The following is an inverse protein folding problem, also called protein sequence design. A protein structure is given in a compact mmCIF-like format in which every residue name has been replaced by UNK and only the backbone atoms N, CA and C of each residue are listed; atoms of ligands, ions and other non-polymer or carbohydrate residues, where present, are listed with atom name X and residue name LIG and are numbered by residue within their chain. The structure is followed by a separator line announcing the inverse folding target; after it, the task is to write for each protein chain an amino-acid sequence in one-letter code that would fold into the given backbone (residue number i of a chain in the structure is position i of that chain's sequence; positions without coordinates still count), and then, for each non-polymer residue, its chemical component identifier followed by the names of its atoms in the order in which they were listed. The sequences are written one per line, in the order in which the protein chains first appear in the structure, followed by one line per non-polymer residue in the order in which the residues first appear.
data_IF_143878383796
#
_entry.id   IF_143878383796
#
_cell.length_a   1.000
_cell.length_b   1.000
_cell.length_c   1.000
_cell.angle_alpha   90.00
_cell.angle_beta   90.00
_cell.angle_gamma   90.00
#
_symmetry.space_group_name_H-M   'P 1'
#
loop_
_entity.id
_entity.type
_entity.pdbx_description
1 polymer ?
#
# COMPACT_ATOMS: atom_id res chain seq x y z
N UNK A 1 -22.27 -4.58 -18.30
CA UNK A 1 -23.48 -5.88 -18.11
C UNK A 1 -23.60 -5.38 -16.83
N UNK A 2 -24.81 -4.99 -16.39
CA UNK A 2 -25.69 -5.63 -14.71
C UNK A 2 -26.47 -6.71 -14.36
N UNK A 3 -25.78 -7.48 -13.48
CA UNK A 3 -26.49 -8.29 -13.26
C UNK A 3 -26.93 -8.20 -12.12
N UNK A 4 -28.33 -8.89 -12.36
CA UNK A 4 -29.09 -9.08 -11.15
C UNK A 4 -29.53 -10.50 -11.06
N UNK A 5 -28.97 -11.13 -10.11
CA UNK A 5 -28.75 -12.19 -9.55
C UNK A 5 -27.47 -13.12 -9.34
N UNK A 6 -27.06 -14.36 -9.07
CA UNK A 6 -25.64 -14.92 -8.72
C UNK A 6 -25.12 -14.81 -9.81
N UNK A 7 -23.56 -14.65 -9.82
CA UNK A 7 -22.71 -14.54 -10.92
C UNK A 7 -21.37 -15.87 -10.53
N UNK A 8 -21.48 -16.98 -10.92
CA UNK A 8 -20.29 -17.70 -10.91
C UNK A 8 -19.44 -17.90 -12.39
N UNK A 9 -17.95 -17.43 -11.95
CA UNK A 9 -17.00 -16.98 -12.74
C UNK A 9 -15.79 -17.81 -12.38
N UNK A 10 -15.06 -18.99 -13.08
CA UNK A 10 -14.07 -19.91 -12.92
C UNK A 10 -13.36 -20.19 -14.09
N UNK A 11 -12.18 -19.42 -14.18
CA UNK A 11 -11.13 -19.81 -15.28
C UNK A 11 -10.08 -20.75 -14.58
N UNK A 12 -9.17 -21.18 -15.21
CA UNK A 12 -8.17 -21.73 -15.25
C UNK A 12 -7.15 -22.01 -13.92
N UNK A 13 -7.09 -22.51 -13.01
CA UNK A 13 -6.54 -22.30 -11.51
C UNK A 13 -4.65 -22.00 -12.47
N UNK A 14 -4.10 -21.39 -11.30
CA UNK A 14 -2.88 -21.69 -11.73
C UNK A 14 -1.95 -21.82 -10.14
N UNK A 15 -0.37 -22.21 -10.21
CA UNK A 15 -0.04 -22.46 -8.53
C UNK A 15 0.21 -21.57 -8.00
N UNK A 16 0.66 -20.44 -8.46
CA UNK A 16 0.97 -19.10 -8.07
C UNK A 16 0.65 -17.93 -9.01
N UNK A 17 0.30 -16.40 -8.44
CA UNK A 17 0.30 -15.65 -9.40
C UNK A 17 0.77 -14.37 -9.24
N UNK A 18 1.93 -13.84 -8.14
CA UNK A 18 2.79 -13.62 -7.81
C UNK A 18 3.32 -14.17 -7.14
N UNK A 19 5.26 -13.40 -7.23
CA UNK A 19 6.52 -14.30 -6.66
C UNK A 19 6.93 -12.65 -6.39
N UNK A 20 8.44 -12.32 -5.67
CA UNK A 20 9.22 -11.69 -5.54
C UNK A 20 10.60 -12.02 -6.72
N UNK A 21 11.24 -11.34 -6.77
CA UNK A 21 12.63 -11.24 -7.00
C UNK A 21 13.62 -12.22 -6.16
N UNK A 22 13.92 -13.18 -6.71
CA UNK A 22 15.23 -14.09 -5.85
C UNK A 22 16.33 -13.45 -5.59
N UNK A 23 16.88 -12.29 -6.79
CA UNK A 23 18.19 -11.36 -7.21
C UNK A 23 17.82 -10.46 -7.81
N UNK A 24 18.51 -9.13 -7.89
CA UNK A 24 18.09 -8.02 -8.41
C UNK A 24 18.39 -8.58 -10.18
N UNK A 25 17.30 -8.14 -10.93
CA UNK A 25 17.70 -8.37 -12.00
C UNK A 25 17.51 -6.47 -12.67
N UNK A 26 18.93 -6.28 -13.36
CA UNK A 26 19.07 -5.25 -14.27
C UNK A 26 18.95 -4.51 -15.18
N UNK A 27 18.87 -4.02 -15.61
CA UNK A 27 18.48 -2.95 -16.76
C UNK A 27 19.61 -3.84 -17.84
N UNK A 28 18.71 -4.48 -19.01
CA UNK A 28 19.79 -5.11 -20.08
C UNK A 28 19.51 -6.64 -19.61
N UNK A 29 18.72 -6.95 -18.42
CA UNK A 29 18.75 -8.66 -18.58
C UNK A 29 17.24 -9.29 -19.16
N UNK A 30 17.36 -10.76 -19.45
CA UNK A 30 16.89 -11.32 -20.50
C UNK A 30 16.10 -12.19 -19.55
N UNK A 31 16.18 -12.35 -18.48
CA UNK A 31 16.11 -13.37 -17.36
C UNK A 31 15.20 -12.69 -16.05
N UNK A 32 14.34 -13.20 -15.56
CA UNK A 32 14.34 -13.18 -13.95
C UNK A 32 14.49 -14.31 -13.23
N UNK A 33 14.98 -13.71 -12.13
CA UNK A 33 15.27 -15.17 -10.92
C UNK A 33 14.54 -14.81 -9.83
N UNK A 34 13.24 -15.72 -9.77
CA UNK A 34 12.22 -15.89 -8.96
C UNK A 34 12.25 -16.30 -7.37
N UNK A 35 12.02 -15.85 -6.40
CA UNK A 35 11.80 -17.07 -5.31
C UNK A 35 11.28 -17.94 -5.12
N UNK A 36 9.93 -17.88 -5.84
CA UNK A 36 8.96 -19.21 -5.73
C UNK A 36 8.90 -19.94 -7.20
N UNK A 37 8.94 -20.82 -7.81
CA UNK A 37 8.62 -21.46 -8.64
C UNK A 37 7.40 -21.47 -9.40
N UNK A 38 7.66 -21.28 -10.53
CA UNK A 38 6.11 -20.15 -11.27
C UNK A 38 6.05 -21.59 -12.09
N UNK A 39 4.53 -21.93 -12.56
CA UNK A 39 4.05 -22.57 -13.21
C UNK A 39 3.13 -21.82 -14.74
N UNK A 40 3.59 -20.57 -14.42
CA UNK A 40 3.35 -19.48 -16.20
C UNK A 40 3.71 -20.19 -17.57
N UNK A 41 2.86 -19.85 -18.68
CA UNK A 41 2.94 -20.17 -19.74
C UNK A 41 3.89 -19.28 -20.66
N UNK A 42 4.28 -19.77 -21.57
CA UNK A 42 4.89 -19.04 -23.07
C UNK A 42 4.24 -18.31 -23.43
N UNK A 43 4.39 -17.37 -23.63
CA UNK A 43 3.28 -16.01 -24.25
C UNK A 43 2.28 -15.31 -22.92
N UNK A 44 2.79 -15.57 -21.53
CA UNK A 44 1.76 -14.97 -20.85
C UNK A 44 2.63 -13.41 -20.03
N UNK A 45 1.75 -12.86 -20.29
CA UNK A 45 2.29 -11.37 -19.54
C UNK A 45 2.34 -11.27 -18.37
N UNK A 46 3.21 -10.65 -17.62
CA UNK A 46 3.92 -10.16 -16.26
C UNK A 46 4.06 -9.20 -16.48
N UNK A 47 3.85 -8.44 -15.15
CA UNK A 47 4.52 -7.15 -14.66
C UNK A 47 5.37 -7.15 -13.64
N UNK A 48 6.54 -6.62 -13.90
CA UNK A 48 7.81 -6.19 -12.82
C UNK A 48 7.58 -5.14 -12.33
N UNK A 49 7.12 -4.71 -10.89
CA UNK A 49 6.93 -3.72 -10.47
C UNK A 49 8.36 -3.15 -10.44
N UNK A 50 7.81 -2.32 -10.21
CA UNK A 50 8.99 -0.68 -10.28
C UNK A 50 9.82 -1.01 -8.42
N UNK A 51 10.47 -0.98 -7.89
CA UNK A 51 11.66 -1.22 -6.94
C UNK A 51 12.51 0.01 -6.73
N UNK A 52 11.97 1.11 -6.85
CA UNK A 52 12.37 3.07 -6.38
C UNK A 52 11.31 3.62 -6.55
N UNK A 53 11.76 4.97 -6.40
CA UNK A 53 10.57 6.14 -5.96
C UNK A 53 9.95 6.10 -7.42
N UNK A 54 10.10 6.04 -8.39
CA UNK A 54 9.44 6.28 -10.07
C UNK A 54 8.50 4.59 -10.12
N UNK A 55 7.43 5.21 -10.79
CA UNK A 55 5.99 4.30 -10.45
C UNK A 55 6.28 3.98 -11.77
N UNK A 56 7.31 5.01 -12.95
CA UNK A 56 6.70 4.24 -14.22
C UNK A 56 8.13 3.10 -14.75
N UNK A 57 8.90 3.21 -13.93
CA UNK A 57 9.52 2.01 -14.06
C UNK A 57 9.21 0.51 -13.75
N UNK A 58 8.23 0.70 -13.83
CA UNK A 58 6.87 -0.68 -13.89
C UNK A 58 7.32 -1.20 -14.95
N UNK A 59 7.33 -2.83 -15.45
CA UNK A 59 7.68 -2.90 -16.99
C UNK A 59 6.74 -4.15 -17.19
N UNK A 60 5.84 -4.28 -18.19
CA UNK A 60 5.30 -5.61 -19.13
C UNK A 60 5.96 -6.24 -19.58
N UNK A 61 6.48 -7.69 -19.45
CA UNK A 61 6.97 -8.54 -20.59
C UNK A 61 5.81 -9.37 -20.83
N UNK A 62 6.26 -10.36 -21.94
CA UNK A 62 5.71 -11.70 -22.62
C UNK A 62 6.74 -12.89 -22.12
N UNK A 63 6.38 -13.49 -21.69
CA UNK A 63 7.00 -15.19 -20.77
C UNK A 63 7.87 -15.85 -22.54
N UNK A 64 8.88 -16.20 -23.19
CA UNK A 64 9.17 -17.08 -23.92
C UNK A 64 10.12 -18.11 -23.37
N UNK A 65 10.12 -18.47 -22.03
CA UNK A 65 10.39 -19.62 -21.53
C UNK A 65 10.19 -19.20 -19.93
N UNK A 66 9.65 -20.51 -19.25
CA UNK A 66 9.84 -20.40 -17.93
C UNK A 66 10.28 -21.87 -17.59
N UNK A 67 10.78 -21.79 -16.36
CA UNK A 67 11.06 -23.46 -15.93
C UNK A 67 11.23 -23.24 -14.26
N UNK A 68 11.11 -23.96 -13.41
CA UNK A 68 11.14 -23.21 -12.16
C UNK A 68 11.31 -22.04 -11.35
N UNK A 69 12.40 -21.66 -11.02
CA UNK A 69 12.17 -20.17 -10.91
C UNK A 69 13.31 -19.33 -11.58
N UNK A 70 13.29 -19.71 -12.76
CA UNK A 70 13.91 -18.86 -13.99
C UNK A 70 12.40 -18.57 -14.90
N UNK A 71 12.62 -16.93 -15.39
CA UNK A 71 11.80 -16.58 -16.31
C UNK A 71 12.36 -15.89 -17.43
N UNK A 72 12.19 -16.27 -18.34
CA UNK A 72 13.24 -16.01 -19.71
C UNK A 72 11.92 -14.70 -20.25
N UNK A 73 12.22 -13.44 -20.76
CA UNK A 73 11.46 -12.34 -21.39
C UNK A 73 11.71 -12.42 -22.70
N UNK A 74 10.65 -11.25 -23.70
CA UNK A 74 10.63 -11.00 -24.77
C UNK A 74 11.32 -10.14 -25.27
N UNK A 75 11.95 -9.33 -24.03
CA UNK A 75 12.55 -8.14 -24.43
C UNK A 75 13.31 -8.05 -23.03
N UNK A 76 14.60 -7.47 -23.21
CA UNK A 76 15.53 -7.02 -22.31
C UNK A 76 14.84 -5.86 -21.33
N UNK A 77 15.34 -5.81 -19.92
CA UNK A 77 14.73 -4.64 -19.03
C UNK A 77 15.43 -3.56 -19.56
N UNK A 78 14.58 -2.53 -19.17
CA UNK A 78 14.72 -1.23 -18.79
C UNK A 78 15.41 -0.70 -17.77
N UNK A 79 14.73 -1.08 -16.69
CA UNK A 79 15.05 -0.29 -15.44
C UNK A 79 15.84 -1.88 -14.29
N UNK A 80 16.31 -1.60 -13.37
CA UNK A 80 16.76 -2.16 -12.75
C UNK A 80 15.82 -2.41 -11.22
N UNK A 81 15.62 -3.53 -11.24
CA UNK A 81 14.16 -4.53 -10.22
C UNK A 81 15.06 -5.03 -8.79
N UNK A 82 15.68 -4.64 -7.65
CA UNK A 82 16.08 -4.80 -7.04
C UNK A 82 15.31 -6.11 -6.04
N UNK A 83 16.68 -6.58 -5.67
CA UNK A 83 16.33 -7.67 -4.25
C UNK A 83 17.07 -7.58 -3.65
N UNK A 84 16.87 -7.48 -1.97
CA UNK A 84 17.40 -7.29 -1.11
C UNK A 84 17.36 -8.05 0.16
N UNK A 85 18.02 -8.67 0.49
CA UNK A 85 17.92 -9.55 2.14
C UNK A 85 18.91 -9.00 2.77
N UNK A 86 17.86 -8.69 3.93
CA UNK A 86 18.33 -7.95 5.19
C UNK A 86 18.77 -9.15 5.69
N UNK A 87 20.01 -9.51 6.74
CA UNK A 87 20.46 -10.45 7.44
C UNK A 87 21.18 -9.87 8.59
N UNK A 88 21.02 -9.84 9.84
CA UNK A 88 22.20 -9.51 10.85
C UNK A 88 22.67 -10.45 10.92
N UNK A 89 23.74 -10.27 11.48
CA UNK A 89 24.22 -11.65 12.19
C UNK A 89 23.86 -12.36 13.69
N UNK A 90 24.01 -13.13 13.30
CA UNK A 90 23.32 -13.83 15.10
C UNK A 90 24.45 -13.28 16.32
N UNK A 91 23.44 -12.49 17.48
CA UNK A 91 23.52 -11.97 18.22
C UNK A 91 24.01 -10.48 18.33
N UNK A 92 23.60 -9.99 17.11
CA UNK A 92 23.51 -8.83 16.72
C UNK A 92 22.70 -7.74 16.94
N UNK A 93 21.28 -8.35 16.59
CA UNK A 93 19.57 -8.00 16.76
C UNK A 93 19.14 -9.66 17.30
N UNK A 94 18.84 -9.06 18.68
CA UNK A 94 18.48 -10.43 19.46
C UNK A 94 17.15 -11.38 18.73
N UNK A 95 16.74 -11.13 17.43
CA UNK A 95 15.69 -11.36 16.71
C UNK A 95 15.74 -12.29 15.57
N UNK A 96 16.76 -12.24 15.43
CA UNK A 96 17.25 -13.20 14.09
C UNK A 96 16.09 -13.04 12.43
N UNK A 97 15.79 -11.87 12.36
CA UNK A 97 14.92 -11.60 11.18
C UNK A 97 15.34 -11.37 10.26
N UNK A 98 14.45 -12.09 9.11
CA UNK A 98 15.45 -11.46 7.89
C UNK A 98 14.02 -10.81 6.69
N UNK A 99 14.59 -9.83 6.54
CA UNK A 99 13.69 -8.70 6.10
C UNK A 99 14.19 -8.27 4.47
N UNK A 100 12.75 -9.11 3.92
CA UNK A 100 13.05 -9.23 2.30
C UNK A 100 12.48 -8.08 1.49
N UNK A 101 13.27 -7.29 0.86
CA UNK A 101 12.84 -5.93 0.12
C UNK A 101 13.18 -6.04 -1.26
N UNK A 102 11.89 -6.92 -1.98
CA UNK A 102 12.01 -7.31 -3.04
C UNK A 102 11.41 -6.50 -4.41
N UNK A 103 11.42 -6.64 -5.97
CA UNK A 103 10.06 -6.25 -6.62
C UNK A 103 9.26 -7.53 -6.75
N UNK A 104 7.92 -7.31 -7.03
CA UNK A 104 7.10 -8.48 -6.79
C UNK A 104 7.08 -8.34 -9.00
N UNK A 105 7.11 -9.89 -8.87
CA UNK A 105 6.16 -9.93 -10.02
C UNK A 105 5.05 -11.03 -10.18
N UNK A 106 4.40 -10.29 -11.23
CA UNK A 106 2.99 -10.61 -11.48
C UNK A 106 2.74 -11.41 -12.55
N UNK A 107 1.82 -12.47 -12.78
CA UNK A 107 1.42 -12.92 -14.18
C UNK A 107 -0.12 -12.10 -13.87
N UNK A 108 0.10 -11.85 -15.17
CA UNK A 108 -1.69 -10.39 -15.93
C UNK A 108 -2.61 -11.45 -16.10
N UNK A 109 -2.44 -12.66 -17.15
CA UNK A 109 -3.12 -13.25 -17.64
C UNK A 109 -3.88 -14.37 -16.98
N UNK A 110 -4.94 -14.93 -17.73
CA UNK A 110 -5.78 -15.39 -16.84
C UNK A 110 -6.62 -15.66 -18.45
N UNK A 111 -7.23 -17.32 -18.14
CA UNK A 111 -8.12 -18.29 -19.00
C UNK A 111 -9.26 -17.65 -19.54
N UNK A 112 -10.19 -16.97 -18.66
CA UNK A 112 -11.24 -15.62 -19.16
C UNK A 112 -10.90 -14.77 -19.49
N UNK A 113 -11.11 -13.91 -19.92
CA UNK A 113 -10.65 -12.52 -20.46
C UNK A 113 -12.08 -11.56 -20.53
N UNK A 114 -12.20 -11.01 -19.85
CA UNK A 114 -13.26 -10.27 -19.92
C UNK A 114 -12.76 -8.53 -20.27
N UNK A 115 -13.27 -8.05 -21.17
CA UNK A 115 -12.26 -7.09 -22.08
C UNK A 115 -13.46 -6.10 -22.24
N UNK A 116 -13.48 -4.64 -21.75
CA UNK A 116 -14.28 -3.83 -21.89
C UNK A 116 -13.65 -2.27 -22.82
N UNK A 117 -14.02 -2.12 -23.42
CA UNK A 117 -14.23 -0.78 -23.74
C UNK A 117 -14.57 0.61 -23.04
N UNK A 118 -13.17 1.50 -23.28
CA UNK A 118 -13.27 2.78 -22.55
C UNK A 118 -13.72 3.81 -23.53
N UNK A 119 -14.26 4.50 -23.77
CA UNK A 119 -15.08 5.35 -24.86
C UNK A 119 -14.51 6.52 -24.43
N UNK A 120 -13.75 6.49 -25.93
CA UNK A 120 -12.80 7.56 -26.40
C UNK A 120 -13.67 9.02 -25.92
N UNK A 121 -14.50 9.43 -25.58
CA UNK A 121 -14.79 11.14 -25.70
C UNK A 121 -14.37 11.77 -24.75
N UNK A 122 -14.10 12.98 -24.97
CA UNK A 122 -14.19 14.02 -24.15
C UNK A 122 -15.23 14.44 -23.48
N UNK A 123 -15.90 14.25 -22.70
CA UNK A 123 -16.65 14.12 -22.00
C UNK A 123 -17.01 14.71 -20.89
N UNK A 124 -17.10 16.17 -20.19
CA UNK A 124 -16.87 16.81 -19.24
C UNK A 124 -17.46 16.32 -17.89
N UNK A 125 -17.88 15.00 -17.41
CA UNK A 125 -18.63 14.66 -16.83
C UNK A 125 -17.96 13.18 -16.00
N UNK A 126 -17.22 13.86 -15.09
CA UNK A 126 -17.19 13.13 -13.72
C UNK A 126 -17.06 11.56 -13.47
N UNK A 127 -17.73 10.23 -14.32
CA UNK A 127 -17.93 9.28 -14.53
C UNK A 127 -17.64 8.54 -15.31
N UNK A 128 -16.46 8.03 -15.30
CA UNK A 128 -15.62 7.73 -16.55
C UNK A 128 -15.98 6.01 -15.78
N UNK A 129 -16.19 5.23 -16.96
CA UNK A 129 -16.64 3.72 -16.66
C UNK A 129 -16.00 2.98 -17.51
N UNK A 130 -15.69 1.79 -17.34
CA UNK A 130 -15.08 0.27 -17.76
C UNK A 130 -15.59 -0.78 -17.84
N UNK A 131 -17.07 -0.39 -18.03
CA UNK A 131 -18.44 -1.48 -17.16
C UNK A 131 -18.34 -1.55 -15.97
N UNK A 132 -19.08 -1.44 -15.13
CA UNK A 132 -19.67 -2.15 -14.19
C UNK A 132 -20.57 -3.27 -14.41
N UNK A 133 -19.68 -4.44 -13.67
CA UNK A 133 -20.32 -5.45 -13.15
C UNK A 133 -21.38 -4.96 -11.99
N UNK A 134 -22.47 -4.12 -12.22
CA UNK A 134 -23.41 -4.35 -10.92
C UNK A 134 -23.63 -5.73 -10.69
N UNK A 135 -23.57 -6.02 -9.10
CA UNK A 135 -24.40 -7.18 -8.46
C UNK A 135 -25.32 -6.39 -7.82
N UNK A 136 -26.58 -6.06 -8.02
CA UNK A 136 -27.50 -5.57 -6.70
C UNK A 136 -28.66 -6.73 -6.80
N UNK A 137 -29.12 -7.03 -5.86
CA UNK A 137 -30.15 -7.93 -5.27
C UNK A 137 -31.89 -7.05 -5.28
N UNK A 138 -31.64 -6.06 -5.50
CA UNK A 138 -33.19 -5.10 -5.95
C UNK A 138 -32.76 -3.76 -6.73
N UNK A 139 -33.47 -3.94 -7.85
CA UNK A 139 -33.54 -2.22 -8.30
C UNK A 139 -34.53 -1.59 -7.73
N UNK A 140 -34.15 -0.15 -7.15
CA UNK A 140 -34.71 1.00 -6.31
C UNK A 140 -36.02 1.00 -6.61
N UNK A 141 -36.74 0.82 -6.14
CA UNK A 141 -38.41 0.60 -6.30
C UNK A 141 -39.07 -0.99 -6.82
N UNK A 142 -38.45 -1.72 -6.86
CA UNK A 142 -39.59 -3.02 -7.60
C UNK A 142 -39.45 -3.63 -6.31
N UNK A 143 -40.55 -4.35 -6.25
CA UNK A 143 -41.60 -5.23 -5.34
C UNK A 143 -41.25 -6.52 -5.06
N UNK A 144 -39.64 -6.88 -5.94
CA UNK A 144 -39.36 -8.30 -6.03
C UNK A 144 -37.98 -8.58 -5.15
N UNK A 145 -37.66 -8.97 -3.99
CA UNK A 145 -36.99 -9.58 -2.97
C UNK A 145 -36.22 -10.95 -4.18
N UNK A 146 -35.09 -10.42 -4.57
CA UNK A 146 -34.31 -11.63 -5.39
C UNK A 146 -33.31 -12.09 -4.21
N UNK A 147 -33.93 -13.45 -4.23
CA UNK A 147 -33.36 -14.11 -2.83
C UNK A 147 -32.40 -15.31 -2.71
N UNK A 148 -31.51 -15.29 -2.77
CA UNK A 148 -30.92 -17.03 -2.95
C UNK A 148 -29.41 -17.18 -3.96
N UNK A 149 -28.79 -15.70 -4.30
CA UNK A 149 -27.86 -15.66 -5.08
C UNK A 149 -26.24 -15.24 -4.41
N UNK A 150 -25.70 -15.91 -5.00
CA UNK A 150 -23.89 -15.39 -4.94
C UNK A 150 -23.42 -15.10 -5.41
N UNK A 151 -22.17 -14.11 -5.29
CA UNK A 151 -21.52 -13.98 -6.66
C UNK A 151 -20.25 -14.38 -5.93
N UNK A 152 -19.07 -15.08 -7.04
CA UNK A 152 -18.28 -16.01 -6.24
C UNK A 152 -17.34 -15.90 -8.19
N UNK A 153 -16.21 -15.18 -8.12
CA UNK A 153 -15.53 -14.45 -9.39
C UNK A 153 -14.04 -15.55 -9.06
N UNK A 154 -13.65 -16.45 -9.72
CA UNK A 154 -11.84 -17.01 -9.48
C UNK A 154 -11.19 -16.97 -10.99
N UNK A 155 -10.11 -16.83 -11.05
CA UNK A 155 -8.77 -16.86 -11.85
C UNK A 155 -9.82 -16.04 -13.48
N UNK A 156 -10.35 -15.41 -13.22
CA UNK A 156 -10.89 -14.02 -14.31
C UNK A 156 -9.96 -12.91 -14.60
N UNK A 157 -9.78 -12.80 -16.14
CA UNK A 157 -9.10 -11.21 -16.33
C UNK A 157 -9.66 -9.97 -16.76
N UNK A 158 -9.95 -9.00 -16.01
CA UNK A 158 -10.80 -8.01 -16.38
C UNK A 158 -9.80 -6.95 -17.21
N UNK A 159 -9.78 -6.65 -17.86
CA UNK A 159 -9.26 -5.50 -19.10
C UNK A 159 -10.18 -4.55 -19.52
N UNK A 160 -9.65 -3.24 -19.07
CA UNK A 160 -9.87 -2.14 -19.57
C UNK A 160 -9.55 -1.04 -20.31
N UNK A 161 -9.60 -1.53 -21.55
CA UNK A 161 -9.05 -0.73 -22.55
C UNK A 161 -10.07 -0.48 -23.59
N UNK A 162 -10.47 1.03 -23.97
CA UNK A 162 -10.97 1.13 -25.49
C UNK A 162 -10.20 0.77 -26.55
N UNK A 163 -10.59 -0.11 -27.31
CA UNK A 163 -9.89 -0.52 -28.30
C UNK A 163 -8.59 -1.17 -28.35
N UNK A 164 -7.80 -2.23 -28.28
CA UNK A 164 -6.84 -3.02 -28.17
C UNK A 164 -5.51 -2.05 -28.32
N UNK A 165 -5.70 -0.92 -28.56
CA UNK A 165 -4.62 0.39 -29.12
C UNK A 165 -4.45 1.63 -28.20
N UNK A 166 -5.82 2.01 -26.96
CA UNK A 166 -5.51 3.19 -26.56
C UNK A 166 -4.28 3.06 -25.59
N UNK A 167 -3.44 4.28 -26.41
CA UNK A 167 -1.98 4.39 -25.18
C UNK A 167 -2.28 5.49 -24.38
N UNK A 168 -3.46 5.86 -24.29
CA UNK A 168 -3.77 6.99 -23.19
C UNK A 168 -5.14 6.50 -21.81
N UNK A 169 -4.35 6.68 -20.76
CA UNK A 169 -5.02 5.85 -19.25
C UNK A 169 -6.34 6.97 -18.92
N UNK A 170 -7.20 6.41 -18.37
CA UNK A 170 -8.58 6.97 -18.00
C UNK A 170 -7.51 8.18 -16.89
N UNK A 171 -8.71 9.22 -16.97
CA UNK A 171 -7.71 10.24 -16.38
C UNK A 171 -8.96 10.25 -14.45
N UNK A 172 -9.58 9.11 -14.49
CA UNK A 172 -10.18 8.86 -12.90
C UNK A 172 -10.34 7.33 -12.90
N UNK A 173 -10.56 7.05 -11.78
CA UNK A 173 -10.84 5.67 -10.86
C UNK A 173 -11.70 5.12 -12.02
N UNK A 174 -11.97 3.53 -12.82
CA UNK A 174 -12.67 2.98 -13.36
C UNK A 174 -12.61 1.73 -12.60
N UNK A 175 -13.99 1.30 -12.28
CA UNK A 175 -14.24 0.17 -11.53
C UNK A 175 -14.48 -0.91 -12.51
N UNK A 176 -13.53 -1.69 -12.85
CA UNK A 176 -13.81 -3.38 -13.81
C UNK A 176 -14.75 -3.92 -12.73
N UNK A 177 -14.89 -3.90 -11.62
CA UNK A 177 -16.16 -4.52 -10.66
C UNK A 177 -16.51 -3.47 -9.66
N UNK A 178 -17.53 -3.18 -9.32
CA UNK A 178 -18.24 -2.73 -8.32
C UNK A 178 -19.45 -3.36 -7.65
N UNK A 179 -19.44 -2.83 -6.52
CA UNK A 179 -20.70 -3.74 -5.80
C UNK A 179 -20.84 -3.16 -4.58
N UNK A 180 -22.35 -2.78 -4.47
CA UNK A 180 -22.96 -1.72 -3.53
C UNK A 180 -23.92 -2.77 -2.80
N UNK A 181 -24.39 -3.49 -2.97
CA UNK A 181 -25.00 -4.57 -1.78
C UNK A 181 -25.18 -6.22 -2.57
N UNK A 182 -24.47 -6.79 -1.31
CA UNK A 182 -24.09 -8.37 -1.61
C UNK A 182 -25.29 -8.89 -0.16
N UNK A 183 -25.25 -10.56 -0.67
CA UNK A 183 -25.77 -11.20 0.36
C UNK A 183 -25.00 -12.79 0.39
N UNK A 184 -25.18 -13.58 1.11
CA UNK A 184 -24.32 -15.56 0.82
C UNK A 184 -22.89 -15.23 0.42
N UNK A 185 -21.80 -13.80 1.67
CA UNK A 185 -20.77 -14.17 1.25
C UNK A 185 -20.16 -14.71 0.01
N UNK A 186 -19.96 -13.53 -0.88
CA UNK A 186 -19.51 -13.62 -1.73
C UNK A 186 -17.93 -13.17 -1.82
N UNK A 187 -17.11 -13.69 -2.96
CA UNK A 187 -15.96 -13.44 -2.93
C UNK A 187 -15.26 -13.16 -4.26
N UNK A 188 -14.25 -12.21 -4.62
CA UNK A 188 -13.52 -12.33 -6.11
C UNK A 188 -11.97 -12.76 -5.29
N UNK A 189 -11.72 -14.10 -6.15
CA UNK A 189 -10.32 -14.47 -5.43
C UNK A 189 -9.55 -14.78 -6.85
N UNK A 190 -7.85 -14.65 -6.78
CA UNK A 190 -6.76 -14.80 -8.23
C UNK A 190 -7.08 -14.42 -9.55
N UNK A 191 -7.95 -13.10 -9.75
CA UNK A 191 -8.23 -12.28 -10.90
C UNK A 191 -7.52 -11.37 -10.84
N UNK A 192 -6.94 -11.04 -11.96
CA UNK A 192 -6.00 -9.77 -12.97
C UNK A 192 -6.85 -8.62 -13.28
N UNK A 193 -6.71 -7.33 -13.05
CA UNK A 193 -7.49 -6.39 -13.53
C UNK A 193 -6.35 -5.40 -14.03
N UNK A 194 -6.56 -5.05 -15.20
CA UNK A 194 -5.70 -4.35 -15.83
C UNK A 194 -6.33 -2.68 -16.51
N UNK A 195 -5.60 -1.93 -16.04
CA UNK A 195 -6.83 -0.64 -16.09
C UNK A 195 -8.33 0.29 -15.52
N UNK A 196 -8.08 -1.27 -14.44
CA UNK A 196 -9.34 -0.85 -14.00
C UNK A 196 -9.47 -1.36 -12.35
N UNK A 197 -10.53 -0.75 -11.55
CA UNK A 197 -10.42 -1.23 -10.22
C UNK A 197 -11.43 -2.39 -9.58
N UNK A 198 -11.07 -2.05 -8.28
CA UNK A 198 -12.32 -2.92 -7.58
C UNK A 198 -12.99 -2.32 -6.39
N UNK A 199 -14.20 -2.17 -6.56
CA UNK A 199 -14.83 -1.27 -5.72
C UNK A 199 -16.07 -1.89 -4.66
N UNK A 200 -15.64 -1.69 -3.36
CA UNK A 200 -16.52 -2.50 -2.45
C UNK A 200 -17.88 -1.08 -1.41
N UNK A 201 -18.54 -0.83 -2.21
CA UNK A 201 -19.49 0.81 -1.46
C UNK A 201 -20.59 -0.16 -1.01
N UNK A 202 -20.93 -0.02 0.56
CA UNK A 202 -21.92 -0.32 1.46
C UNK A 202 -22.30 -2.32 1.38
N UNK A 203 -21.05 -2.83 1.09
CA UNK A 203 -20.87 -4.09 1.28
C UNK A 203 -20.74 -4.97 2.61
N UNK A 204 -21.46 -5.41 2.93
CA UNK A 204 -21.36 -6.38 4.10
C UNK A 204 -21.02 -7.72 3.96
N UNK A 205 -19.45 -8.03 4.62
CA UNK A 205 -19.46 -9.35 4.43
C UNK A 205 -18.64 -9.91 2.63
N UNK A 206 -17.45 -9.45 2.66
CA UNK A 206 -16.77 -9.84 1.37
C UNK A 206 -15.32 -10.51 1.63
N UNK A 207 -14.78 -11.73 0.66
CA UNK A 207 -13.23 -11.39 0.52
C UNK A 207 -12.87 -11.46 -0.82
N UNK A 208 -11.73 -10.05 -0.42
CA UNK A 208 -11.07 -10.23 -2.13
C UNK A 208 -9.24 -10.63 -1.46
N UNK A 209 -9.11 -11.74 -2.29
CA UNK A 209 -7.87 -12.97 -1.98
C UNK A 209 -7.15 -12.96 -3.74
N UNK A 210 -5.88 -12.55 -3.10
CA UNK A 210 -4.59 -13.21 -4.04
C UNK A 210 -5.52 -12.21 -5.75
N UNK A 211 -5.48 -11.32 -5.52
CA UNK A 211 -5.92 -10.44 -6.92
C UNK A 211 -4.71 -9.49 -7.12
N UNK A 212 -4.42 -9.78 -8.42
CA UNK A 212 -3.57 -8.38 -9.17
C UNK A 212 -4.26 -7.10 -9.56
N UNK A 213 -3.98 -6.24 -9.86
CA UNK A 213 -4.47 -4.72 -9.90
C UNK A 213 -3.27 -4.25 -10.77
N UNK A 214 -3.28 -4.41 -11.57
CA UNK A 214 -2.26 -3.14 -12.59
C UNK A 214 -2.82 -1.91 -13.23
N UNK A 215 -2.01 -1.16 -13.44
CA UNK A 215 -1.72 0.14 -13.86
C UNK A 215 -3.32 0.97 -13.68
N UNK A 216 -3.84 1.29 -12.06
CA UNK A 216 -5.18 2.17 -12.01
C UNK A 216 -4.76 3.66 -11.92
N UNK A 217 -5.74 4.10 -12.33
CA UNK A 217 -6.04 5.99 -12.18
C UNK A 217 -6.77 6.29 -10.46
N UNK A 218 -5.72 6.72 -9.45
CA UNK A 218 -6.57 6.33 -8.26
C UNK A 218 -6.73 4.99 -7.54
N UNK A 219 -7.53 4.96 -6.94
CA UNK A 219 -7.84 3.71 -5.76
C UNK A 219 -7.94 2.58 -7.13
N UNK A 220 -6.65 1.48 -6.62
CA UNK A 220 -7.34 -0.17 -6.82
C UNK A 220 -7.97 -1.03 -6.81
N UNK A 221 -8.00 -0.92 -5.06
CA UNK A 221 -8.88 -1.25 -4.20
C UNK A 221 -9.53 -0.36 -3.11
N UNK A 222 -11.29 -0.28 -3.74
CA UNK A 222 -11.64 0.57 -2.74
C UNK A 222 -12.82 -0.13 -1.85
N UNK A 223 -12.87 0.33 -0.73
CA UNK A 223 -13.67 -0.52 0.50
C UNK A 223 -14.41 0.49 1.32
N UNK A 224 -16.17 1.17 1.42
CA UNK A 224 -16.26 1.72 2.16
C UNK A 224 -17.91 0.93 3.13
N UNK A 225 -17.84 -0.77 3.13
CA UNK A 225 -18.57 -1.46 3.88
C UNK A 225 -17.62 -1.65 5.09
N UNK A 226 -18.41 -2.79 5.51
CA UNK A 226 -17.93 -3.26 6.24
C UNK A 226 -17.44 -5.18 6.61
N UNK A 227 -16.82 -5.55 7.29
CA UNK A 227 -16.76 -6.92 7.49
C UNK A 227 -16.10 -7.78 6.09
N UNK A 228 -15.26 -7.14 5.39
CA UNK A 228 -14.45 -7.18 4.30
C UNK A 228 -12.80 -7.57 4.57
N UNK A 229 -13.02 -8.58 4.09
CA UNK A 229 -11.31 -9.57 3.74
C UNK A 229 -10.75 -8.47 2.64
N UNK A 230 -9.50 -8.04 2.54
CA UNK A 230 -8.57 -7.76 1.71
C UNK A 230 -7.64 -8.30 2.13
N UNK A 231 -6.86 -9.39 1.34
CA UNK A 231 -6.01 -10.71 1.27
C UNK A 231 -5.22 -11.12 0.53
N UNK A 232 -3.92 -10.83 0.71
CA UNK A 232 -2.57 -11.44 -0.10
C UNK A 232 -3.21 -10.50 -1.56
N UNK A 233 -3.65 -9.32 -1.97
CA UNK A 233 -3.75 -8.59 -3.24
C UNK A 233 -2.70 -7.79 -3.49
N UNK A 234 -2.37 -7.98 -4.55
CA UNK A 234 -1.68 -6.98 -5.46
C UNK A 234 -1.73 -5.96 -5.97
N UNK A 235 -1.51 -4.94 -5.86
CA UNK A 235 -1.65 -3.09 -6.56
C UNK A 235 -0.15 -2.94 -6.91
N UNK A 236 -0.05 -3.15 -8.02
CA UNK A 236 1.05 -2.27 -9.09
C UNK A 236 0.39 -0.84 -9.98
N UNK A 237 1.23 -0.34 -9.71
CA UNK A 237 1.36 1.90 -10.57
C UNK A 237 -0.39 1.65 -10.38
N UNK A 238 -0.38 2.65 -8.98
CA UNK A 238 -1.53 3.44 -8.79
C UNK A 238 -1.01 4.74 -9.20
N UNK A 239 -1.62 5.66 -10.27
CA UNK A 239 -1.40 6.54 -10.79
C UNK A 239 -2.29 7.60 -10.35
N UNK A 240 -1.90 9.24 -10.45
CA UNK A 240 -2.75 10.15 -10.38
C UNK A 240 -2.61 11.07 -11.08
N UNK A 241 -3.82 11.68 -11.77
CA UNK A 241 -4.14 12.76 -12.64
C UNK A 241 -4.63 13.84 -11.75
N UNK A 242 -3.84 15.37 -12.32
CA UNK A 242 -4.56 16.57 -12.15
C UNK A 242 -5.91 16.37 -12.22
N UNK A 243 -6.66 16.33 -13.37
CA UNK A 243 -8.38 16.34 -13.72
C UNK A 243 -9.02 15.87 -12.29
N UNK A 244 -8.25 15.02 -11.10
CA UNK A 244 -9.08 14.45 -9.94
C UNK A 244 -8.33 15.57 -8.86
N UNK A 245 -9.27 16.15 -8.34
CA UNK A 245 -9.44 17.45 -7.48
C UNK A 245 -7.83 17.38 -7.09
N UNK A 246 -6.78 18.25 -6.66
CA UNK A 246 -5.61 18.05 -5.83
C UNK A 246 -6.16 18.04 -4.35
N UNK A 247 -7.44 18.20 -4.12
CA UNK A 247 -7.99 18.01 -2.39
C UNK A 247 -8.06 16.41 -1.84
N UNK A 248 -8.32 15.49 -3.51
CA UNK A 248 -8.76 14.41 -3.30
C UNK A 248 -6.72 13.74 -3.18
N UNK A 249 -7.18 12.55 -2.57
CA UNK A 249 -5.62 11.87 -2.02
C UNK A 249 -5.97 10.40 -2.12
N UNK A 250 -5.94 10.01 -3.61
CA UNK A 250 -7.10 8.48 -3.48
C UNK A 250 -5.26 7.65 -3.12
N UNK A 251 -5.92 6.63 -2.63
CA UNK A 251 -4.50 5.35 -2.08
C UNK A 251 -4.96 4.11 -2.84
N UNK A 252 -3.63 3.37 -3.52
CA UNK A 252 -4.42 2.53 -4.48
C UNK A 252 -5.09 0.89 -3.39
N UNK A 253 -5.02 1.34 -2.19
CA UNK A 253 -5.67 0.20 -1.41
C UNK A 253 -6.31 1.27 -0.27
N UNK A 254 -7.97 1.97 -0.41
CA UNK A 254 -8.03 2.55 0.35
C UNK A 254 -9.64 1.83 1.25
N UNK A 255 -9.29 2.26 2.19
CA UNK A 255 -10.43 1.09 3.14
C UNK A 255 -10.89 1.88 4.24
N UNK A 256 -10.21 3.60 4.54
CA UNK A 256 -10.47 4.28 5.19
C UNK A 256 -12.09 4.63 5.91
N UNK A 257 -12.77 4.77 5.11
CA UNK A 257 -14.45 4.73 5.22
C UNK A 257 -15.01 3.02 5.89
N UNK A 258 -14.31 2.19 5.42
CA UNK A 258 -14.97 0.81 6.18
C UNK A 258 -14.68 0.31 7.36
N UNK A 259 -15.44 -0.30 8.07
CA UNK A 259 -15.37 -1.12 9.22
C UNK A 259 -15.20 -2.71 9.44
N UNK A 260 -14.59 -2.79 10.71
CA UNK A 260 -14.51 -4.21 10.56
C UNK A 260 -13.73 -5.08 9.67
N UNK A 261 -12.38 -4.35 8.61
CA UNK A 261 -11.86 -4.43 7.69
C UNK A 261 -10.64 -5.18 7.95
N UNK A 262 -10.28 -6.61 7.71
CA UNK A 262 -8.64 -7.25 7.36
C UNK A 262 -8.47 -6.46 6.14
N UNK A 263 -7.01 -6.45 6.96
CA UNK A 263 -5.83 -6.30 5.93
C UNK A 263 -5.03 -6.89 6.46
N UNK A 264 -4.59 -8.25 5.35
CA UNK A 264 -3.43 -9.15 5.46
C UNK A 264 -2.44 -9.28 4.30
N UNK A 265 -1.21 -9.44 4.38
CA UNK A 265 -0.54 -10.06 3.60
C UNK A 265 -0.71 -8.97 1.91
N UNK A 266 -1.52 -7.91 1.59
CA UNK A 266 -1.77 -6.53 0.87
C UNK A 266 -0.40 -6.29 0.45
N UNK A 267 -0.10 -6.33 -0.93
CA UNK A 267 1.37 -5.42 -1.25
C UNK A 267 0.86 -4.60 -2.29
N UNK A 268 1.23 -3.19 -2.34
CA UNK A 268 1.36 -2.53 -3.05
C UNK A 268 2.74 -1.62 -3.94
N UNK A 269 2.98 -1.48 -5.06
CA UNK A 269 4.06 -1.04 -5.39
C UNK A 269 4.02 -0.52 -6.68
N UNK A 270 5.05 0.63 -6.45
CA UNK A 270 4.62 1.95 -7.36
C UNK A 270 3.46 2.76 -7.11
N UNK A 271 2.82 3.82 -6.56
CA UNK A 271 2.40 4.55 -6.28
C UNK A 271 2.27 5.82 -6.09
N UNK A 272 1.35 7.20 -7.56
CA UNK A 272 1.98 8.45 -7.14
C UNK A 272 1.62 9.33 -5.76
N UNK A 273 0.50 8.64 -5.31
CA UNK A 273 0.16 9.14 -3.79
C UNK A 273 0.08 8.41 -2.71
N UNK A 274 -0.45 7.71 -2.45
CA UNK A 274 -0.59 6.91 -1.16
C UNK A 274 -0.85 5.49 -1.72
N UNK A 275 -0.01 4.42 -1.06
CA UNK A 275 -0.02 3.25 -1.01
C UNK A 275 -1.26 2.68 -0.53
N UNK A 276 -1.64 3.18 0.86
CA UNK A 276 -3.05 2.52 1.78
C UNK A 276 -3.50 3.78 2.23
N UNK A 277 -5.00 3.72 2.26
CA UNK A 277 -5.36 5.09 3.27
C UNK A 277 -6.47 4.03 4.06
N UNK A 278 -6.02 4.53 5.38
CA UNK A 278 -6.73 3.76 6.31
C UNK A 278 -7.32 4.26 7.42
N UNK A 279 -8.37 3.67 8.39
CA UNK A 279 -9.15 4.16 9.42
C UNK A 279 -7.84 3.59 10.87
N UNK A 280 -7.09 3.07 10.77
CA UNK A 280 -6.47 1.75 11.61
C UNK A 280 -7.38 1.28 12.15
N UNK A 281 -6.98 -0.29 13.14
CA UNK A 281 -7.69 -1.08 13.79
C UNK A 281 -7.97 0.16 14.94
N UNK A 282 -9.09 -0.82 16.20
CA UNK A 282 -9.13 -0.28 17.35
C UNK A 282 -8.46 -0.81 18.33
N UNK A 283 -7.70 0.26 19.29
CA UNK A 283 -6.86 -0.18 20.09
C UNK A 283 -7.44 -1.09 21.69
N UNK A 284 -8.35 -1.32 21.44
CA UNK A 284 -9.18 -2.00 22.90
C UNK A 284 -10.08 -3.62 22.31
N UNK A 285 -10.12 -3.28 21.01
CA UNK A 285 -10.65 -5.04 20.50
C UNK A 285 -9.81 -5.91 20.68
N UNK A 286 -10.44 -6.93 21.53
CA UNK A 286 -10.02 -8.35 21.77
C UNK A 286 -9.86 -9.27 19.89
N UNK A 287 -8.75 -9.05 19.64
CA UNK A 287 -8.82 -9.54 18.09
C UNK A 287 -7.97 -11.15 18.15
N UNK A 288 -8.16 -11.63 17.21
CA UNK A 288 -8.17 -12.95 16.93
C UNK A 288 -6.59 -12.70 15.84
N UNK A 289 -5.62 -13.24 16.35
CA UNK A 289 -5.08 -13.85 14.99
C UNK A 289 -5.45 -13.68 13.64
N UNK A 290 -6.30 -13.89 13.34
CA UNK A 290 -7.10 -14.04 11.99
C UNK A 290 -7.73 -12.81 11.60
N UNK A 291 -7.83 -11.70 12.53
CA UNK A 291 -8.60 -10.35 12.23
C UNK A 291 -7.46 -9.69 12.31
N UNK A 292 -6.38 -9.70 12.74
CA UNK A 292 -5.35 -8.37 12.72
C UNK A 292 -4.95 -8.10 12.20
N UNK A 293 -4.34 -6.67 11.91
CA UNK A 293 -3.43 -6.56 10.54
C UNK A 293 -2.36 -6.93 10.11
N UNK A 294 -0.98 -7.69 9.80
CA UNK A 294 0.06 -7.94 9.63
C UNK A 294 0.49 -8.29 8.12
N UNK A 295 1.40 -8.34 7.30
CA UNK A 295 2.45 -8.41 6.42
C UNK A 295 1.95 -7.86 5.34
N UNK A 296 1.54 -6.24 5.27
CA UNK A 296 1.06 -5.51 4.46
C UNK A 296 1.92 -5.18 3.92
N UNK A 297 2.42 -4.56 2.55
CA UNK A 297 3.78 -3.71 2.34
C UNK A 297 3.54 -2.75 1.27
N UNK A 298 4.00 -1.77 1.09
CA UNK A 298 4.16 -0.71 0.55
C UNK A 298 5.39 0.09 0.46
N UNK A 299 5.87 -0.06 -1.19
CA UNK A 299 6.80 0.77 -1.71
C UNK A 299 7.08 1.28 -2.90
N UNK A 300 7.68 2.37 -2.97
CA UNK A 300 8.40 3.39 -4.77
C UNK A 300 7.03 4.04 -4.77
N UNK A 301 6.61 4.90 -3.99
CA UNK A 301 5.56 5.50 -3.99
C UNK A 301 5.65 6.94 -3.20
N UNK A 302 4.53 8.04 -3.48
CA UNK A 302 5.03 9.09 -2.18
C UNK A 302 5.20 8.63 -0.28
N UNK A 303 3.53 8.48 -0.21
CA UNK A 303 3.15 7.61 1.44
C UNK A 303 2.71 7.04 1.42
N UNK A 304 3.54 5.70 1.80
CA UNK A 304 3.10 4.59 2.05
C UNK A 304 2.14 4.25 3.04
N UNK A 305 1.85 4.76 4.07
CA UNK A 305 0.31 4.54 4.68
C UNK A 305 -0.23 5.71 5.17
N UNK A 306 -1.52 6.60 4.81
CA UNK A 306 -1.88 7.40 4.32
C UNK A 306 -3.32 7.38 5.67
N UNK A 307 -3.25 8.70 6.62
CA UNK A 307 -4.40 9.21 7.09
C UNK A 307 -4.39 10.12 7.46
N UNK A 308 -5.47 10.80 7.10
CA UNK A 308 -5.61 12.71 6.78
C UNK A 308 -7.46 12.54 7.29
N UNK A 309 -7.21 12.98 8.60
CA UNK A 309 -8.63 13.12 9.73
C UNK A 309 -9.48 11.41 9.85
N UNK A 310 -8.65 10.64 9.70
CA UNK A 310 -8.97 9.07 9.54
C UNK A 310 -8.92 8.82 11.39
N UNK A 311 -9.20 7.77 11.49
CA UNK A 311 -8.83 7.05 13.01
C UNK A 311 -9.56 7.44 13.79
N UNK A 312 -9.69 6.71 14.97
CA UNK A 312 -11.01 6.67 15.83
C UNK A 312 -10.69 7.91 17.30
N UNK A 313 -12.38 8.28 17.63
CA UNK A 313 -11.77 9.52 18.74
C UNK A 313 -11.20 8.92 20.10
N UNK A 314 -10.93 7.96 20.03
CA UNK A 314 -10.85 6.69 21.35
C UNK A 314 -8.78 6.66 20.75
N UNK A 315 -8.68 6.07 20.30
CA UNK A 315 -7.20 5.43 19.58
C UNK A 315 -7.49 4.68 18.44
N UNK A 316 -6.85 4.64 17.60
CA UNK A 316 -6.37 4.39 16.72
C UNK A 316 -5.22 3.04 16.30
N UNK A 317 -4.93 2.17 15.80
CA UNK A 317 -4.00 1.00 15.94
C UNK A 317 -3.38 0.80 14.33
N UNK A 318 -2.22 1.04 14.01
CA UNK A 318 -1.61 0.93 12.83
C UNK A 318 -0.19 -0.42 13.39
N UNK A 319 -0.73 -1.13 12.68
CA UNK A 319 0.50 -2.18 12.76
C UNK A 319 0.78 -3.55 11.48
N UNK A 320 1.59 -3.94 11.58
CA UNK A 320 2.16 -5.03 10.59
C UNK A 320 2.36 -4.69 9.40
N UNK A 321 2.98 -3.47 9.11
CA UNK A 321 3.15 -2.52 7.81
C UNK A 321 5.10 -2.64 7.64
N UNK A 322 5.57 -3.12 6.58
CA UNK A 322 6.80 -3.14 6.12
C UNK A 322 6.25 -1.99 4.50
N UNK A 323 6.89 -0.95 5.14
CA UNK A 323 6.97 0.53 4.66
C UNK A 323 8.53 0.53 3.39
N UNK A 324 8.93 1.11 2.41
CA UNK A 324 10.25 1.05 1.79
C UNK A 324 10.18 1.48 0.57
N UNK A 325 11.21 3.09 0.52
CA UNK A 325 11.36 3.54 -0.47
C UNK A 325 10.34 4.27 -1.00
N UNK A 326 9.48 5.32 -0.03
CA UNK A 326 8.46 5.99 -0.04
C UNK A 326 9.08 7.57 -0.27
N UNK A 327 8.81 8.37 -1.17
CA UNK A 327 9.60 9.50 -1.38
C UNK A 327 9.37 10.26 0.23
N UNK A 328 8.19 10.18 0.20
CA UNK A 328 7.84 11.24 1.31
C UNK A 328 7.93 10.71 3.09
N UNK A 329 6.59 10.04 3.20
CA UNK A 329 6.29 9.35 4.21
C UNK A 329 6.03 8.08 4.55
N UNK A 330 6.88 6.65 5.29
CA UNK A 330 6.32 5.93 5.27
C UNK A 330 5.09 5.92 5.90
N UNK A 331 5.00 6.44 6.81
CA UNK A 331 3.21 6.12 7.76
C UNK A 331 3.24 7.90 8.54
N UNK A 332 2.03 8.49 7.49
CA UNK A 332 1.94 9.99 7.54
C UNK A 332 0.32 9.10 8.02
N UNK A 333 0.20 10.45 9.21
CA UNK A 333 -1.13 10.24 10.44
C UNK A 333 -1.14 11.52 10.75
N UNK A 334 -2.75 11.92 10.92
CA UNK A 334 -3.46 12.69 11.49
C UNK A 334 -4.64 12.31 11.81
N UNK A 335 -4.72 12.05 13.35
CA UNK A 335 -5.62 11.57 13.95
C UNK A 335 -6.55 12.22 15.41
N UNK A 336 -8.02 12.07 15.04
CA UNK A 336 -8.34 12.69 16.17
C UNK A 336 -8.27 12.10 18.25
N UNK A 337 -7.97 10.92 17.76
CA UNK A 337 -7.64 9.97 19.31
C UNK A 337 -6.17 9.58 19.15
N UNK A 338 -5.98 8.99 20.40
CA UNK A 338 -4.48 8.25 20.71
C UNK A 338 -4.08 7.47 19.50
N UNK A 339 -3.19 7.56 18.94
CA UNK A 339 -2.33 6.60 18.30
C UNK A 339 -1.33 5.52 18.43
N UNK A 340 -1.21 3.95 18.13
CA UNK A 340 -0.57 3.30 18.81
C UNK A 340 -0.32 3.18 17.42
N UNK A 341 1.18 2.63 16.64
CA UNK A 341 2.28 2.43 15.81
C UNK A 341 3.05 0.86 16.06
N UNK A 342 2.84 -0.02 16.09
CA UNK A 342 2.95 -1.15 16.44
C UNK A 342 4.07 -2.41 15.22
N UNK A 343 4.96 -2.92 15.63
CA UNK A 343 5.26 -3.95 14.35
C UNK A 343 5.22 -3.49 13.27
N UNK A 344 5.88 -2.40 12.70
CA UNK A 344 6.20 -2.04 11.59
C UNK A 344 7.67 -1.90 11.06
N UNK A 345 8.05 -2.00 10.13
CA UNK A 345 9.19 -1.93 9.52
C UNK A 345 9.35 -0.89 8.48
N UNK A 346 10.08 0.13 8.83
CA UNK A 346 10.07 1.11 8.18
C UNK A 346 11.67 1.61 7.01
N UNK A 347 12.08 1.39 6.25
CA UNK A 347 13.32 1.18 5.17
C UNK A 347 13.57 2.25 4.29
N UNK A 348 14.61 3.28 4.10
CA UNK A 348 14.81 4.31 3.21
C UNK A 348 13.50 5.22 2.74
N UNK A 349 12.70 5.48 3.36
CA UNK A 349 11.38 6.58 3.12
C UNK A 349 12.24 7.71 3.66
N UNK A 350 11.52 8.92 2.85
CA UNK A 350 11.72 10.59 3.50
C UNK A 350 11.96 10.65 4.85
N UNK A 351 10.61 10.38 5.28
CA UNK A 351 10.67 10.56 6.84
C UNK A 351 9.20 8.82 7.01
N UNK A 352 10.00 8.38 8.11
CA UNK A 352 9.86 7.23 8.41
C UNK A 352 8.12 7.62 9.23
N UNK A 353 7.51 8.38 10.27
CA UNK A 353 6.54 8.35 10.90
C UNK A 353 6.04 9.75 10.63
N UNK A 354 4.97 10.44 10.34
CA UNK A 354 5.12 11.63 10.92
C UNK A 354 3.17 11.40 11.22
N UNK A 355 3.53 12.50 12.49
CA UNK A 355 1.80 11.72 13.40
C UNK A 355 1.83 12.94 13.72
N UNK A 356 0.26 13.81 13.95
CA UNK A 356 -0.68 14.89 14.28
C UNK A 356 -1.89 14.30 14.87
N UNK A 357 -1.91 14.88 16.11
CA UNK A 357 -3.45 14.32 16.96
C UNK A 357 -3.67 15.65 17.17
N UNK A 358 -5.24 15.50 16.58
CA UNK A 358 -5.57 17.22 16.42
C UNK A 358 -6.81 17.72 17.34
N UNK A 359 -7.64 16.44 17.57
CA UNK A 359 -8.87 16.82 18.31
C UNK A 359 -8.46 16.91 19.69
N UNK A 360 -9.12 17.76 20.86
CA UNK A 360 -10.08 18.77 20.93
C UNK A 360 -9.50 19.89 20.11
N UNK A 361 -10.19 20.50 19.20
CA UNK A 361 -9.81 22.11 18.69
C UNK A 361 -9.10 22.80 19.53
N UNK A 362 -7.81 23.44 19.25
CA UNK A 362 -7.10 24.55 20.32
C UNK A 362 -8.08 25.84 20.68
N UNK A 363 -9.20 26.26 20.01
CA UNK A 363 -10.00 27.30 20.11
C UNK A 363 -10.89 26.83 21.41
N UNK A 364 -10.97 24.91 21.81
CA UNK A 364 -11.99 24.94 22.87
C UNK A 364 -11.34 25.31 24.19
N UNK A 365 -10.04 25.37 24.42
CA UNK A 365 -8.91 25.23 25.46
C UNK A 365 -9.32 24.44 26.33
N UNK A 366 -10.01 23.12 25.49
CA UNK A 366 -9.74 22.18 26.61
C UNK A 366 -8.64 20.88 26.63
N UNK A 367 -8.24 20.29 27.37
CA UNK A 367 -6.97 19.27 27.34
C UNK A 367 -7.57 18.06 27.86
N UNK A 368 -7.05 16.89 26.54
CA UNK A 368 -7.48 15.86 26.46
C UNK A 368 -6.22 14.84 26.87
N UNK A 369 -6.50 13.67 27.47
CA UNK A 369 -5.33 12.83 27.49
C UNK A 369 -4.94 11.81 26.66
N UNK A 370 -4.36 11.74 25.81
CA UNK A 370 -4.29 11.28 24.62
C UNK A 370 -2.86 11.10 24.53
N UNK A 371 -2.09 10.25 23.50
CA UNK A 371 -1.01 9.35 23.13
C UNK A 371 -0.82 9.43 21.95
N UNK A 372 0.59 9.24 21.63
CA UNK A 372 1.23 8.29 20.41
C UNK A 372 2.06 7.71 21.00
N UNK A 373 2.23 6.44 21.08
CA UNK A 373 2.96 5.02 21.26
C UNK A 373 3.48 4.66 20.20
N UNK A 374 5.14 4.72 20.13
CA UNK A 374 5.42 3.99 19.13
C UNK A 374 6.26 2.08 19.11
N UNK A 375 5.71 1.07 19.21
CA UNK A 375 6.50 0.21 19.91
C UNK A 375 6.69 -1.14 19.27
N UNK A 376 7.93 -2.28 19.01
CA UNK A 376 8.27 -2.98 18.71
C UNK A 376 8.43 -2.75 16.95
N UNK A 377 9.35 -2.29 16.94
CA UNK A 377 9.31 -1.04 15.41
C UNK A 377 10.60 -1.57 14.65
N UNK A 378 11.15 -1.33 13.72
CA UNK A 378 12.12 -1.43 13.08
C UNK A 378 12.35 -0.25 12.05
N UNK A 379 13.31 0.58 12.02
CA UNK A 379 13.58 1.51 11.55
C UNK A 379 15.55 1.46 10.66
N UNK A 380 15.37 1.36 9.16
CA UNK A 380 16.97 1.36 8.26
C UNK A 380 17.08 2.73 7.55
N UNK A 381 17.74 3.67 8.18
CA UNK A 381 18.02 4.48 7.11
C UNK A 381 19.16 3.89 6.47
N UNK A 382 19.35 4.01 5.02
CA UNK A 382 20.35 4.00 4.17
C UNK A 382 20.59 2.94 3.78
N UNK A 383 20.12 2.20 2.69
CA UNK A 383 20.67 1.18 1.58
C UNK A 383 21.34 2.12 0.95
N UNK A 384 22.68 2.42 0.64
CA UNK A 384 23.32 2.77 -0.39
C UNK A 384 22.79 3.55 -1.61
N UNK A 385 22.47 4.93 -1.75
CA UNK A 385 22.39 5.40 -2.84
C UNK A 385 23.04 5.02 -3.76
N UNK A 386 22.59 4.75 -5.06
CA UNK A 386 23.17 3.96 -5.97
C UNK A 386 24.76 4.87 -6.08
N UNK A 387 25.78 4.76 -7.41
CA UNK A 387 26.66 5.09 -8.06
C UNK A 387 26.39 6.96 -7.72
N UNK A 388 25.06 7.39 -8.40
CA UNK A 388 24.56 8.96 -8.36
C UNK A 388 24.31 9.62 -7.70
N UNK A 389 24.14 9.49 -6.10
CA UNK A 389 23.69 9.84 -4.54
C UNK A 389 22.70 10.91 -5.30
N UNK A 390 21.51 10.29 -6.25
CA UNK A 390 20.50 11.02 -6.98
C UNK A 390 18.91 10.97 -5.97
N UNK A 391 19.19 10.26 -4.84
CA UNK A 391 18.16 10.01 -4.04
C UNK A 391 17.74 10.90 -2.92
N UNK A 392 16.24 11.91 -2.80
CA UNK A 392 16.35 12.70 -2.13
C UNK A 392 16.45 11.75 -0.40
N UNK A 393 16.40 13.01 0.37
CA UNK A 393 17.35 12.62 1.37
C UNK A 393 16.36 12.13 2.26
N UNK A 394 16.60 10.34 2.71
CA UNK A 394 15.72 9.67 3.81
C UNK A 394 16.05 10.24 4.80
N UNK A 395 15.58 11.00 5.65
CA UNK A 395 15.41 10.85 7.43
C UNK A 395 14.21 12.00 7.58
N UNK A 396 13.36 11.36 8.22
CA UNK A 396 12.91 12.00 10.09
C UNK A 396 12.25 10.64 10.59
N UNK A 397 12.29 10.44 11.35
CA UNK A 397 11.82 9.06 12.28
C UNK A 397 10.68 9.12 13.09
N UNK A 398 10.54 10.26 13.55
CA UNK A 398 9.11 10.70 14.11
C UNK A 398 9.29 12.01 14.10
N UNK A 399 8.11 12.33 13.69
CA UNK A 399 7.38 13.56 13.58
C UNK A 399 6.13 13.75 14.67
N UNK A 400 6.00 14.25 15.78
CA UNK A 400 4.70 14.17 17.02
C UNK A 400 4.01 15.56 16.93
N UNK A 401 3.55 15.99 16.00
CA UNK A 401 3.05 17.33 16.16
C UNK A 401 1.80 17.32 17.02
N UNK A 402 2.03 17.52 18.22
CA UNK A 402 0.44 17.43 19.04
C UNK A 402 -0.09 18.59 20.29
N UNK A 403 -1.11 18.45 19.95
CA UNK A 403 -1.64 20.04 20.68
C UNK A 403 -2.48 19.89 21.89
N UNK A 404 -1.85 19.92 22.70
CA UNK A 404 -2.42 19.63 24.47
C UNK A 404 -2.99 18.81 24.44
N UNK A 405 -2.12 17.52 24.61
CA UNK A 405 -1.84 16.40 25.66
C UNK A 405 -1.38 16.40 26.87
N UNK A 406 -2.02 15.76 27.68
CA UNK A 406 -1.85 14.84 29.27
C UNK A 406 -0.37 14.41 29.03
N UNK A 407 -0.27 12.84 28.20
CA UNK A 407 -0.16 11.88 28.90
C UNK A 407 1.14 11.62 27.51
N UNK A 408 2.48 11.86 28.40
CA UNK A 408 3.53 11.47 26.86
C UNK A 408 3.37 10.28 25.81
N UNK A 409 4.18 11.29 24.76
CA UNK A 409 4.75 10.03 23.63
C UNK A 409 5.57 9.24 23.83
N UNK A 410 6.05 7.78 23.32
CA UNK A 410 6.61 7.21 23.92
C UNK A 410 6.63 5.80 22.82
N UNK A 411 8.64 5.79 22.74
CA UNK A 411 8.95 4.75 21.80
C UNK A 411 9.38 3.44 22.79
N UNK A 412 8.84 2.43 22.59
CA UNK A 412 9.34 1.45 23.15
C UNK A 412 9.81 0.07 22.21
N UNK A 413 11.22 -0.78 22.73
CA UNK A 413 11.60 -1.66 22.23
C UNK A 413 11.51 -1.86 20.46
N UNK A 414 12.22 -0.28 19.87
CA UNK A 414 12.54 -0.01 18.48
C UNK A 414 13.83 -0.16 18.30
N UNK A 415 13.79 -0.52 17.29
CA UNK A 415 15.20 -0.93 16.74
C UNK A 415 15.64 0.44 15.51
N UNK A 416 17.15 0.96 15.44
CA UNK A 416 16.99 2.03 14.70
C UNK A 416 18.67 1.65 13.64
N UNK A 417 19.03 0.79 12.34
CA UNK A 417 19.92 0.88 11.86
C UNK A 417 20.19 2.18 10.69
N UNK A 418 22.01 2.16 10.70
CA UNK A 418 22.41 2.39 9.65
C UNK A 418 21.87 4.50 9.73
N UNK A 419 21.92 5.06 10.78
CA UNK A 419 21.52 6.40 10.54
C UNK A 419 22.91 6.93 10.88
N UNK A 420 23.39 7.41 9.87
CA UNK A 420 24.56 7.80 9.46
C UNK A 420 24.57 9.20 7.79
N UNK A 421 25.39 9.74 7.78
CA UNK A 421 25.63 10.59 6.61
C UNK A 421 25.38 9.34 5.09
N UNK A 422 24.96 10.00 4.33
CA UNK A 422 24.72 9.78 3.21
C UNK A 422 25.08 9.91 1.98
N UNK A 423 24.79 11.01 1.71
CA UNK A 423 25.45 12.01 0.41
C UNK A 423 25.98 12.76 0.46
N UNK A 424 26.71 14.13 0.06
CA UNK A 424 27.05 15.58 -0.36
C UNK A 424 26.02 16.46 1.28
N UNK A 425 26.22 15.65 2.25
CA UNK A 425 25.67 16.61 3.32
C UNK A 425 24.45 16.52 3.99
N UNK A 426 24.15 15.05 3.30
CA UNK A 426 22.65 14.79 3.44
C UNK A 426 22.92 13.83 4.86
N UNK A 427 22.06 13.71 5.73
CA UNK A 427 22.28 13.01 6.94
C UNK A 427 21.10 12.27 7.38
N UNK A 428 21.18 10.85 7.71
CA UNK A 428 19.44 10.13 8.33
C UNK A 428 19.65 10.82 9.75
N UNK A 429 18.72 11.06 10.26
CA UNK A 429 18.76 11.46 11.19
C UNK A 429 17.12 10.63 12.02
N UNK A 430 17.38 9.95 13.27
CA UNK A 430 16.06 9.36 14.07
C UNK A 430 15.32 10.45 14.72
N UNK A 431 15.83 11.38 15.63
CA UNK A 431 14.50 12.40 16.23
C UNK A 431 14.54 13.85 15.10
N UNK A 432 13.82 14.50 14.60
CA UNK A 432 13.89 15.35 14.19
C UNK A 432 12.64 17.07 14.69
N UNK A 433 13.10 18.08 14.56
CA UNK A 433 12.20 18.89 14.77
C UNK A 433 11.02 19.56 13.28
N UNK A 434 10.02 20.47 13.29
CA UNK A 434 9.93 20.84 11.99
C UNK A 434 10.45 22.21 12.30
N UNK A 435 11.32 22.39 10.78
CA UNK A 435 11.83 23.77 10.65
C UNK A 435 10.76 24.40 10.62
N UNK A 436 9.61 24.38 9.59
CA UNK A 436 8.24 25.23 9.75
C UNK A 436 7.68 25.76 10.51
N UNK A 437 7.74 24.28 12.30
CA UNK A 437 6.91 24.87 13.52
C UNK A 437 7.53 24.54 14.65
N UNK A 438 8.26 25.16 15.19
CA UNK A 438 8.85 24.72 16.36
C UNK A 438 8.72 24.94 17.75
N UNK A 439 7.75 25.18 17.73
CA UNK A 439 6.78 25.16 18.98
C UNK A 439 5.75 23.78 19.79
N UNK A 440 5.69 23.06 18.29
CA UNK A 440 5.04 21.45 18.33
C UNK A 440 5.89 20.30 18.90
N UNK A 441 6.50 20.53 19.79
CA UNK A 441 7.38 19.30 20.30
C UNK A 441 7.00 18.92 21.50
N UNK A 442 6.08 17.77 21.53
CA UNK A 442 5.78 16.62 22.97
C UNK A 442 7.04 15.95 23.54
N UNK A 443 7.43 15.84 24.60
CA UNK A 443 8.23 14.99 25.11
C UNK A 443 8.42 13.90 24.79
N UNK A 444 9.29 12.75 24.11
CA UNK A 444 8.84 11.52 23.93
C UNK A 444 9.93 10.84 24.82
N UNK A 445 9.48 9.78 25.39
CA UNK A 445 9.53 8.95 26.23
C UNK A 445 10.04 7.53 25.58
N UNK A 446 11.83 7.43 25.74
CA UNK A 446 12.60 6.21 25.36
C UNK A 446 12.60 5.05 26.10
N UNK A 447 12.07 3.73 25.84
CA UNK A 447 12.59 2.59 26.40
C UNK A 447 13.33 1.51 25.81
N UNK A 448 13.45 0.81 25.95
CA UNK A 448 14.33 -0.52 25.21
C UNK A 448 14.64 -0.03 23.65
N UNK A 449 15.39 0.52 23.74
CA UNK A 449 15.74 1.33 22.11
C UNK A 449 17.17 0.65 21.88
N UNK A 450 17.54 0.01 20.40
CA UNK A 450 18.56 -0.63 20.15
C UNK A 450 18.76 0.22 18.63
N UNK A 451 19.95 0.43 18.93
CA UNK A 451 21.05 1.24 18.34
C UNK A 451 21.87 0.24 17.38
N UNK A 452 22.47 0.22 15.95
CA UNK A 452 23.45 -0.23 15.34
C UNK A 452 23.67 0.54 13.98
N UNK A 453 25.22 0.65 13.99
CA UNK A 453 25.30 1.90 13.26
C UNK A 453 25.08 2.75 13.61
N UNK A 454 24.77 3.70 14.49
CA UNK A 454 23.98 4.77 14.69
C UNK A 454 25.37 5.62 15.66
N UNK A 455 25.86 6.82 14.90
CA UNK A 455 26.85 8.05 15.95
C UNK A 455 25.77 8.84 16.53
N UNK A 456 26.00 9.40 17.26
CA UNK A 456 25.53 10.23 18.42
C UNK A 456 24.74 11.57 17.50
N UNK A 457 25.55 11.91 16.26
CA UNK A 457 25.20 12.90 16.11
C UNK A 457 23.85 13.06 15.14
N UNK A 458 23.66 11.96 14.75
CA UNK A 458 22.21 11.40 13.96
C UNK A 458 21.33 10.55 15.04
N UNK A 459 21.33 10.77 16.32
CA UNK A 459 20.53 10.39 17.14
C UNK A 459 18.71 12.03 17.38
N UNK A 460 19.14 13.14 17.21
CA UNK A 460 18.46 14.31 17.55
C UNK A 460 19.06 15.38 16.90
N UNK A 461 18.20 15.88 16.15
CA UNK A 461 18.22 17.23 15.49
C UNK A 461 17.10 17.90 16.00
N UNK A 462 17.52 19.37 16.36
CA UNK A 462 16.64 20.74 17.15
C UNK A 462 17.34 21.48 16.09
N UNK A 463 15.85 22.00 14.80
CA UNK A 463 15.94 23.28 14.47
C UNK A 463 15.96 24.32 15.20
N UNK A 464 16.90 25.67 15.04
CA UNK A 464 16.70 26.78 16.01
C UNK A 464 15.87 27.49 15.49
N UNK A 465 15.05 28.16 16.67
CA UNK A 465 14.59 29.54 16.16
C UNK A 465 14.44 30.30 14.76
N UNK A 466 13.83 30.05 13.83
CA UNK A 466 13.99 31.57 13.05
C UNK A 466 13.79 32.81 13.75
N UNK A 467 14.32 33.48 14.07
CA UNK A 467 14.15 34.79 15.16
C UNK A 467 13.56 35.34 13.85
#
# INVERSE_FOLDING_TARGET
IGHLGGLHLHGKKQMLYSTKLRKTAQAGDLELETQNSVDWNVGDEIAIATSNYDVNQTEIRKITAASGKTIHLNSALEYNHIAYYIQFEANTLEDGRVYSLAADVAVLTRSIRMIFDIPSVNQVYSKSWCVNLFVQLTPVGAPRRIQGYRTVITNVEFICSGSPVAVTPPKVPHFALKFNTVKFTPFVKYCSFRYGAVGLFEVNGMDLEENTIYYVMGQGIHVTGSNVRVVKNLVISSLWSNSINDSEWPAAIEVSEGSHIVLQDNVVAGFQRAGFRIKGEKCTENSSPSTLWSGNEAYGGLYGVYMNKDGFQDCALVQGFLVWKCWDFGIYSQTPGSLIISNVTLVNNGMGIFTIVYSPPATSHQISDKSVLVKVSFFWGGVNAGPSCSLPPATLTLKCNVSFIKSPSAMLDTTFVNFKDVCNGEQNIIFMTNPLNEDLHHPIYLRGITLFNVKDEFKVFIHHPET
#
